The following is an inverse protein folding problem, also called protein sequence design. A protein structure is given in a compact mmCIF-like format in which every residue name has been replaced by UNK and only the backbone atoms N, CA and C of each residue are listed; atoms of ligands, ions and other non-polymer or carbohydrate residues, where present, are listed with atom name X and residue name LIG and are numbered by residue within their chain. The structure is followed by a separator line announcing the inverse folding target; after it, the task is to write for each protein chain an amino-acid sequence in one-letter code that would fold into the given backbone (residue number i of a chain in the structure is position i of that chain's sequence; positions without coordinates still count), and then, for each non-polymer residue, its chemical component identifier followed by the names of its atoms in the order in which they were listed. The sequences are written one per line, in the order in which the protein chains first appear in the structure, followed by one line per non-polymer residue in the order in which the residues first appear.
data_IF_421593237252
#
_entry.id   IF_421593237252
#
_cell.length_a   1.000
_cell.length_b   1.000
_cell.length_c   1.000
_cell.angle_alpha   90.00
_cell.angle_beta   90.00
_cell.angle_gamma   90.00
#
_symmetry.space_group_name_H-M   'P 1'
#
loop_
_entity.id
_entity.type
_entity.pdbx_description
1 polymer ?
#
# COMPACT_ATOMS: atom_id res chain seq x y z
N UNK A 1 2.11 15.88 3.19
CA UNK A 1 1.91 15.39 1.78
C UNK A 1 0.29 15.26 1.49
N UNK A 2 -0.17 15.88 0.52
CA UNK A 2 -1.16 16.20 0.43
C UNK A 2 -2.29 15.23 -0.63
N UNK A 3 -1.06 13.91 -1.05
CA UNK A 3 -1.50 12.99 -2.12
C UNK A 3 -2.16 12.28 -1.13
N UNK A 4 -3.48 11.34 -1.75
CA UNK A 4 -4.16 10.26 -1.10
C UNK A 4 -3.14 8.86 -0.73
N UNK A 5 -3.15 8.49 0.51
CA UNK A 5 -2.40 7.04 0.59
C UNK A 5 -2.50 5.61 -0.28
N UNK A 6 -4.46 6.09 -0.42
CA UNK A 6 -4.85 4.94 -1.00
C UNK A 6 -6.19 4.65 -0.21
N UNK A 7 -7.10 5.91 0.44
CA UNK A 7 -8.14 5.49 1.03
C UNK A 7 -9.08 4.52 0.57
N UNK A 8 -9.25 3.68 1.56
CA UNK A 8 -10.47 2.35 1.35
C UNK A 8 -11.75 3.02 1.92
N UNK A 9 -12.86 3.21 0.49
CA UNK A 9 -14.03 3.81 0.48
C UNK A 9 -15.25 3.23 1.94
N UNK A 10 -15.52 4.08 2.20
CA UNK A 10 -16.65 3.59 3.71
C UNK A 10 -17.95 2.87 3.05
N UNK A 11 -18.32 2.15 4.54
CA UNK A 11 -19.79 1.75 4.08
C UNK A 11 -20.09 0.79 2.93
N UNK A 12 -18.68 0.17 2.41
CA UNK A 12 -19.01 -0.57 1.40
C UNK A 12 -19.23 -1.93 2.10
N UNK A 13 -19.29 -2.42 3.14
CA UNK A 13 -19.66 -3.59 4.06
C UNK A 13 -21.12 -3.90 4.09
N UNK A 14 -21.54 -3.91 2.65
CA UNK A 14 -22.86 -4.27 2.52
C UNK A 14 -22.88 -6.33 2.17
N UNK A 15 -24.27 -6.61 2.45
CA UNK A 15 -24.20 -8.06 1.90
C UNK A 15 -24.14 -8.36 0.18
N UNK A 16 -24.75 -7.13 -0.36
CA UNK A 16 -25.01 -7.43 -1.67
C UNK A 16 -23.43 -7.43 -2.33
N UNK A 17 -22.69 -6.14 -1.83
CA UNK A 17 -20.92 -5.90 -2.15
C UNK A 17 -20.26 -7.56 -1.60
N UNK A 18 -20.29 -7.90 -0.62
CA UNK A 18 -19.73 -9.13 -0.33
C UNK A 18 -20.19 -10.43 -1.11
N UNK A 19 -21.82 -10.33 -1.52
CA UNK A 19 -21.87 -11.66 -2.57
C UNK A 19 -21.35 -10.89 -4.01
N UNK A 20 -21.24 -9.61 -4.31
CA UNK A 20 -20.50 -9.72 -5.43
C UNK A 20 -19.07 -9.72 -5.63
N UNK A 21 -18.38 -10.26 -4.82
CA UNK A 21 -16.54 -10.58 -4.76
C UNK A 21 -16.45 -11.88 -5.35
N UNK A 22 -17.33 -12.76 -5.37
CA UNK A 22 -17.02 -13.82 -6.63
C UNK A 22 -15.99 -14.75 -5.18
N UNK A 23 -15.93 -14.84 -4.36
CA UNK A 23 -14.94 -15.29 -3.10
C UNK A 23 -14.86 -16.66 -3.65
N UNK A 24 -13.77 -17.37 -3.23
CA UNK A 24 -13.34 -18.71 -3.03
C UNK A 24 -14.06 -19.31 -2.02
N UNK A 25 -14.51 -20.93 -2.14
CA UNK A 25 -14.66 -21.49 -0.98
C UNK A 25 -13.27 -21.44 -0.30
N UNK A 26 -14.02 -20.95 1.36
CA UNK A 26 -12.62 -20.91 2.42
C UNK A 26 -12.19 -19.38 2.43
N UNK A 27 -12.63 -18.51 1.65
CA UNK A 27 -11.47 -17.24 1.74
C UNK A 27 -12.39 -16.21 2.57
N UNK A 28 -11.64 -16.00 3.81
CA UNK A 28 -12.04 -15.19 4.43
C UNK A 28 -11.63 -13.37 4.32
N UNK A 29 -12.98 -12.96 4.77
CA UNK A 29 -13.04 -11.54 4.40
C UNK A 29 -12.85 -10.70 5.76
N UNK A 30 -11.72 -9.78 5.72
CA UNK A 30 -12.05 -9.09 7.04
C UNK A 30 -12.76 -7.55 7.13
N UNK A 31 -13.13 -6.89 8.07
CA UNK A 31 -14.08 -5.46 8.00
C UNK A 31 -13.47 -4.75 9.12
N UNK A 32 -13.45 -3.41 8.37
CA UNK A 32 -13.29 -2.78 9.93
C UNK A 32 -14.73 -2.14 10.40
N UNK A 33 -14.87 -2.76 11.80
CA UNK A 33 -15.76 -2.10 12.14
C UNK A 33 -16.22 -0.37 12.32
N UNK A 34 -15.05 0.13 12.73
CA UNK A 34 -15.20 1.57 12.22
C UNK A 34 -15.45 2.52 11.37
N UNK A 35 -15.38 1.89 10.05
CA UNK A 35 -15.43 2.48 8.82
C UNK A 35 -16.40 1.61 7.85
N UNK A 36 -17.27 0.55 8.45
CA UNK A 36 -18.19 -0.47 8.05
C UNK A 36 -17.66 -0.88 6.38
N UNK A 37 -16.18 -0.96 6.34
CA UNK A 37 -15.82 -1.06 5.02
C UNK A 37 -15.05 -2.82 5.27
N UNK A 38 -14.94 -3.30 3.87
CA UNK A 38 -14.42 -4.28 3.62
C UNK A 38 -13.11 -4.04 3.72
N UNK A 39 -11.92 -4.11 4.08
CA UNK A 39 -10.59 -4.29 4.23
C UNK A 39 -10.12 -5.37 3.01
N UNK A 40 -9.42 -4.86 2.00
CA UNK A 40 -8.72 -5.09 1.12
C UNK A 40 -7.63 -5.99 1.38
N UNK A 41 -6.90 -6.69 0.77
CA UNK A 41 -5.68 -7.58 2.14
C UNK A 41 -4.59 -6.53 1.81
N UNK A 42 -3.73 -6.50 3.21
CA UNK A 42 -3.03 -5.73 3.50
C UNK A 42 -3.37 -4.32 3.96
N UNK A 43 -4.75 -3.97 4.28
CA UNK A 43 -5.48 -2.87 4.27
C UNK A 43 -5.88 -2.31 5.84
N UNK A 44 -5.30 -1.28 6.54
CA UNK A 44 -5.34 -1.30 8.10
C UNK A 44 -5.89 0.09 8.45
N UNK A 45 -6.84 0.25 9.65
CA UNK A 45 -7.44 1.31 9.73
C UNK A 45 -6.68 2.13 10.42
N UNK A 46 -6.13 3.34 10.04
CA UNK A 46 -5.79 4.52 11.15
C UNK A 46 -6.28 5.25 12.10
N UNK A 47 -6.19 5.08 13.03
CA UNK A 47 -7.03 5.56 14.47
C UNK A 47 -6.55 7.28 13.96
N UNK A 48 -5.77 7.75 13.59
CA UNK A 48 -5.61 8.78 13.62
C UNK A 48 -5.90 9.68 12.65
N UNK A 49 -5.55 8.82 11.63
CA UNK A 49 -6.62 10.28 10.08
C UNK A 49 -8.09 9.23 10.05
N UNK A 50 -8.51 8.35 10.66
CA UNK A 50 -10.33 7.81 10.93
C UNK A 50 -10.72 7.09 9.72
N UNK A 51 -9.54 6.67 9.06
CA UNK A 51 -10.05 5.81 7.58
C UNK A 51 -8.93 5.21 7.39
N UNK A 52 -9.33 3.42 6.30
CA UNK A 52 -8.56 2.77 5.83
C UNK A 52 -7.65 2.81 5.30
N UNK A 53 -6.25 2.53 4.96
CA UNK A 53 -5.75 2.52 3.99
C UNK A 53 -4.84 1.26 3.52
N UNK A 54 -4.72 1.20 2.09
CA UNK A 54 -4.55 0.40 1.32
C UNK A 54 -2.80 -0.36 1.64
N UNK A 55 -2.73 -1.11 1.99
CA UNK A 55 -1.45 -1.78 2.15
C UNK A 55 -0.74 -0.78 2.90
N UNK A 56 -1.13 0.14 3.64
CA UNK A 56 -1.03 0.85 4.92
C UNK A 56 0.42 0.49 6.24
N UNK A 57 1.41 1.15 5.54
CA UNK A 57 2.91 1.15 6.27
C UNK A 57 2.91 1.56 7.90
N UNK A 58 2.50 3.06 7.78
CA UNK A 58 2.01 3.66 9.07
C UNK A 58 1.48 4.86 8.70
N UNK A 59 1.36 5.46 9.93
CA UNK A 59 0.91 7.11 10.26
C UNK A 59 2.44 7.84 10.46
N UNK A 60 2.46 9.00 9.45
CA UNK A 60 3.91 9.52 9.88
C UNK A 60 3.50 11.03 10.11
N UNK A 61 3.84 11.18 11.57
CA UNK A 61 3.86 12.86 11.73
C UNK A 61 3.92 14.24 11.49
N UNK A 62 5.68 13.49 10.45
CA UNK A 62 6.25 14.24 9.80
C UNK A 62 5.64 15.18 8.55
N UNK A 63 5.12 14.09 7.57
CA UNK A 63 3.91 14.24 6.57
C UNK A 63 2.59 14.39 6.59
N UNK A 64 2.39 14.71 7.86
CA UNK A 64 1.40 14.58 8.53
C UNK A 64 0.20 13.83 7.63
N UNK A 65 0.29 12.34 7.21
CA UNK A 65 -0.20 12.13 6.57
C UNK A 65 0.03 9.97 6.65
N UNK A 66 -0.97 9.70 6.55
CA UNK A 66 -0.46 8.00 6.10
C UNK A 66 0.45 7.50 4.86
N UNK A 67 1.33 6.50 5.57
CA UNK A 67 2.46 6.13 4.04
C UNK A 67 1.48 4.86 3.64
N UNK A 68 1.33 4.65 2.30
CA UNK A 68 0.32 3.24 2.08
C UNK A 68 0.72 3.24 0.40
N UNK A 69 -0.04 2.56 -0.34
CA UNK A 69 0.42 2.06 -1.25
C UNK A 69 0.01 2.99 -2.66
N UNK A 70 -0.58 4.18 -2.68
CA UNK A 70 -0.32 5.30 -3.72
C UNK A 70 0.58 6.14 -3.46
N UNK A 71 1.08 6.73 -2.23
CA UNK A 71 2.24 7.47 -1.83
C UNK A 71 3.92 7.25 -1.15
N UNK A 72 3.79 5.51 -1.12
CA UNK A 72 4.59 4.82 -0.45
C UNK A 72 6.37 5.16 -1.27
N UNK A 73 6.19 5.23 -2.26
CA UNK A 73 7.47 5.35 -3.36
C UNK A 73 7.47 6.67 -3.28
N UNK A 74 6.54 8.07 -3.02
CA UNK A 74 7.06 9.37 -2.85
C UNK A 74 7.80 9.42 -1.34
N UNK A 75 7.37 8.62 -0.37
CA UNK A 75 7.82 8.90 0.65
C UNK A 75 9.67 8.22 1.00
N UNK A 76 9.70 6.83 0.20
CA UNK A 76 10.70 6.45 -0.08
C UNK A 76 11.85 7.60 -0.38
N UNK A 77 11.27 8.26 -1.38
CA UNK A 77 12.11 9.20 -2.30
C UNK A 77 12.35 10.25 -1.59
N UNK A 78 11.59 10.84 -0.86
CA UNK A 78 11.63 12.20 0.30
C UNK A 78 12.40 11.79 1.47
N UNK A 79 12.82 10.32 2.10
CA UNK A 79 13.51 10.17 3.20
C UNK A 79 15.20 9.98 2.16
N UNK A 80 15.15 9.09 0.93
CA UNK A 80 16.88 8.75 0.62
C UNK A 80 17.13 9.97 0.11
N UNK A 81 15.89 11.40 -0.43
CA UNK A 81 16.79 12.65 -0.95
C UNK A 81 17.56 12.99 0.73
N UNK A 82 17.02 13.17 1.40
CA UNK A 82 17.34 13.59 2.89
C UNK A 82 18.65 12.94 3.28
N UNK A 83 18.49 11.49 3.28
CA UNK A 83 19.83 10.93 3.57
C UNK A 83 20.90 11.28 2.93
N UNK A 84 20.75 11.37 1.52
CA UNK A 84 22.06 12.06 0.51
C UNK A 84 22.34 13.16 0.36
N UNK A 85 21.77 14.40 0.90
CA UNK A 85 22.14 15.65 1.11
C UNK A 85 22.68 15.98 2.61
N UNK A 86 22.72 14.58 3.55
CA UNK A 86 23.39 14.57 4.68
C UNK A 86 25.08 14.18 4.75
N UNK A 87 25.66 13.48 3.56
CA UNK A 87 26.46 12.94 3.45
C UNK A 87 27.18 13.82 1.93
N UNK A 88 28.37 13.46 1.90
CA UNK A 88 29.34 13.89 0.56
C UNK A 88 28.31 12.89 -0.17
N UNK A 89 27.80 13.30 -1.36
CA UNK A 89 27.20 13.04 -2.59
C UNK A 89 28.59 12.34 -3.27
N UNK A 90 28.50 10.97 -3.64
CA UNK A 90 29.45 9.79 -4.11
C UNK A 90 28.48 9.25 -5.53
N UNK A 91 29.04 9.04 -7.03
CA UNK A 91 28.27 8.16 -8.02
C UNK A 91 28.24 7.09 -7.84
N UNK A 92 27.91 6.40 -6.89
CA UNK A 92 27.59 5.18 -6.22
C UNK A 92 26.22 5.76 -5.39
N UNK A 93 25.71 6.03 -4.97
CA UNK A 93 24.51 7.35 -4.11
C UNK A 93 23.36 6.97 -5.26
N UNK A 94 23.85 7.74 -6.47
CA UNK A 94 22.79 8.62 -7.08
C UNK A 94 22.36 7.32 -7.75
N UNK A 95 22.95 6.32 -8.25
CA UNK A 95 22.33 5.62 -9.31
C UNK A 95 21.14 4.37 -8.79
N UNK A 96 21.23 4.15 -7.56
CA UNK A 96 20.00 3.35 -6.58
C UNK A 96 18.58 3.81 -6.86
N UNK A 97 18.84 5.51 -6.65
CA UNK A 97 17.79 6.41 -6.57
C UNK A 97 16.83 6.64 -7.84
N UNK A 98 17.87 6.69 -8.84
CA UNK A 98 17.56 6.47 -10.11
C UNK A 98 17.01 5.65 -10.80
N UNK A 99 17.46 4.21 -10.40
CA UNK A 99 16.76 2.86 -10.74
C UNK A 99 15.34 3.10 -10.14
N UNK A 100 15.02 3.31 -8.49
CA UNK A 100 13.61 3.33 -8.28
C UNK A 100 12.75 4.48 -9.42
N UNK A 101 13.09 5.65 -9.69
CA UNK A 101 12.25 6.41 -10.64
C UNK A 101 12.28 5.71 -11.94
N UNK A 102 13.48 4.60 -12.47
CA UNK A 102 12.77 4.03 -13.99
C UNK A 102 11.92 3.10 -13.56
N UNK A 103 12.10 2.47 -12.13
CA UNK A 103 11.08 1.04 -12.04
C UNK A 103 9.42 1.60 -11.93
N UNK A 104 8.58 1.14 -12.53
CA UNK A 104 6.95 0.89 -12.24
C UNK A 104 6.44 -0.05 -11.71
N UNK A 105 6.46 0.60 -10.33
CA UNK A 105 5.65 0.07 -8.98
C UNK A 105 4.46 0.08 -9.14
N UNK A 106 3.80 -1.35 -9.85
CA UNK A 106 2.67 -1.55 -10.57
C UNK A 106 2.79 -3.03 -10.82
N UNK A 107 3.49 -3.71 -10.34
CA UNK A 107 3.70 -5.22 -11.45
C UNK A 107 4.55 -6.24 -9.97
N UNK A 108 4.73 -6.28 -8.84
CA UNK A 108 4.92 -7.61 -7.82
C UNK A 108 3.99 -7.89 -7.45
N UNK A 109 2.50 -7.56 -7.44
CA UNK A 109 1.37 -8.40 -6.99
C UNK A 109 0.94 -9.19 -7.64
N UNK A 110 0.95 -8.89 -9.34
CA UNK A 110 0.09 -9.41 -9.98
C UNK A 110 1.15 -10.60 -10.28
N UNK A 111 2.31 -10.68 -10.65
CA UNK A 111 3.25 -11.81 -10.60
C UNK A 111 3.54 -12.79 -9.24
N UNK A 112 2.62 -12.88 -8.32
CA UNK A 112 2.46 -14.07 -6.99
C UNK A 112 1.73 -14.56 -7.27
N UNK A 113 0.36 -14.13 -7.97
CA UNK A 113 -1.18 -14.82 -8.26
C UNK A 113 -0.35 -15.66 -9.29
N UNK A 114 0.32 -15.56 -10.21
CA UNK A 114 0.99 -16.25 -11.06
C UNK A 114 1.80 -17.76 -11.17
N UNK A 115 2.39 -17.68 -9.91
CA UNK A 115 3.39 -18.41 -9.15
C UNK A 115 2.91 -19.72 -8.26
N UNK A 116 1.50 -19.75 -7.85
CA UNK A 116 1.38 -21.06 -7.39
C UNK A 116 0.98 -22.21 -7.67
N UNK A 117 0.43 -21.68 -9.20
CA UNK A 117 0.12 -23.05 -10.23
C UNK A 117 0.84 -23.88 -11.13
N UNK A 118 1.89 -24.64 -9.59
CA UNK A 118 2.33 -26.00 -10.99
C UNK A 118 2.52 -27.02 -9.59
N UNK A 119 1.84 -28.11 -9.85
CA UNK A 119 2.04 -29.67 -10.16
C UNK A 119 2.34 -30.08 -8.45
N UNK A 120 1.21 -30.62 -8.01
CA UNK A 120 1.51 -31.62 -7.33
C UNK A 120 0.81 -32.95 -7.69
N UNK A 121 1.30 -34.17 -7.77
CA UNK A 121 0.67 -35.61 -8.38
C UNK A 121 0.57 -35.59 -10.19
#
# INVERSE_FOLDING_TARGET
MLIDPGAVPKGNATKEFIESLQLKPGQVVYKCPKCCSIKPDRAHHCSVCKRCIRKMDHHCPWVNNCVGENNQKYFVLFTSEDLIFSQPITEEDIIPVLQMFSDPVQNRDVKARKKTGKFFS
#
